data_IF_176960376463
#
_entry.id   IF_176960376463
#
_cell.length_a   1.000
_cell.length_b   1.000
_cell.length_c   1.000
_cell.angle_alpha   90.00
_cell.angle_beta   90.00
_cell.angle_gamma   90.00
#
_symmetry.space_group_name_H-M   'P 1'
#
loop_
_entity.id
_entity.type
_entity.pdbx_description
1 polymer ?
#
# COMPACT_ATOMS: atom_id res chain seq x y z
N UNK A 1 -100.60 61.28 -29.32
CA UNK A 1 -99.20 61.85 -28.40
C UNK A 1 -98.63 59.88 -28.25
N UNK A 2 -97.48 59.87 -29.11
CA UNK A 2 -97.27 58.37 -28.60
C UNK A 2 -95.76 58.66 -28.74
N UNK A 3 -95.34 57.94 -27.37
CA UNK A 3 -94.29 58.20 -26.74
C UNK A 3 -92.91 57.07 -27.42
N UNK A 4 -92.15 57.46 -28.33
CA UNK A 4 -91.06 56.44 -28.54
C UNK A 4 -89.99 55.99 -27.27
N UNK A 5 -90.01 55.07 -27.03
CA UNK A 5 -89.30 54.37 -26.17
C UNK A 5 -88.01 53.83 -27.03
N UNK A 6 -86.77 54.54 -27.00
CA UNK A 6 -85.47 54.07 -27.22
C UNK A 6 -84.65 52.99 -26.43
N UNK A 7 -84.73 51.39 -26.93
CA UNK A 7 -83.86 50.55 -26.09
C UNK A 7 -82.23 50.85 -26.39
N UNK A 8 -81.41 51.46 -25.26
CA UNK A 8 -80.09 51.39 -25.27
C UNK A 8 -79.60 49.73 -25.47
N UNK A 9 -79.08 49.44 -26.58
CA UNK A 9 -78.15 48.04 -27.06
C UNK A 9 -76.79 48.12 -25.90
N UNK A 10 -76.76 47.55 -25.21
CA UNK A 10 -75.22 47.64 -24.79
C UNK A 10 -74.38 46.65 -24.96
N UNK A 11 -73.55 47.33 -26.16
CA UNK A 11 -72.52 46.22 -26.52
C UNK A 11 -71.96 45.67 -25.59
N UNK A 12 -71.66 44.27 -25.26
CA UNK A 12 -70.53 43.94 -24.17
C UNK A 12 -68.97 44.04 -24.87
N UNK A 13 -67.79 44.33 -24.44
CA UNK A 13 -66.86 44.41 -25.00
C UNK A 13 -66.26 43.04 -24.05
N UNK A 14 -66.66 42.44 -24.40
CA UNK A 14 -66.04 40.39 -24.65
C UNK A 14 -64.69 40.44 -25.03
N UNK A 15 -63.96 41.24 -26.00
CA UNK A 15 -63.29 40.95 -27.21
C UNK A 15 -62.25 41.34 -25.87
N UNK A 16 -62.00 42.10 -24.99
CA UNK A 16 -60.37 42.22 -24.28
C UNK A 16 -60.05 41.25 -23.47
N UNK A 17 -61.28 41.04 -22.63
CA UNK A 17 -60.89 39.34 -22.04
C UNK A 17 -60.22 38.36 -22.37
N UNK A 18 -61.03 37.93 -23.57
CA UNK A 18 -60.75 36.84 -24.58
C UNK A 18 -58.95 36.82 -24.89
N UNK A 19 -58.90 38.06 -25.39
CA UNK A 19 -57.57 38.37 -25.42
C UNK A 19 -56.34 38.62 -24.77
N UNK A 20 -56.82 39.24 -23.38
CA UNK A 20 -56.18 39.13 -22.07
C UNK A 20 -55.74 37.77 -21.69
N UNK A 21 -56.98 36.82 -21.71
CA UNK A 21 -56.89 35.21 -21.13
C UNK A 21 -55.71 34.84 -22.11
N UNK A 22 -56.04 35.18 -23.43
CA UNK A 22 -55.16 34.01 -24.45
C UNK A 22 -53.79 34.32 -24.70
N UNK A 23 -52.93 35.87 -23.95
CA UNK A 23 -52.55 35.93 -24.33
C UNK A 23 -51.53 35.46 -23.11
N UNK A 24 -52.12 35.50 -21.65
CA UNK A 24 -51.85 35.24 -20.66
C UNK A 24 -51.63 33.87 -20.68
N UNK A 25 -52.02 32.77 -21.52
CA UNK A 25 -52.37 31.22 -21.75
C UNK A 25 -51.06 31.22 -22.41
N UNK A 26 -50.79 31.82 -23.67
CA UNK A 26 -49.75 31.93 -24.43
C UNK A 26 -48.37 32.54 -24.01
N UNK A 27 -48.09 33.21 -23.02
CA UNK A 27 -47.26 33.55 -22.19
C UNK A 27 -46.93 32.49 -21.04
N UNK A 28 -47.83 31.82 -20.48
CA UNK A 28 -47.65 30.61 -19.56
C UNK A 28 -47.31 29.34 -20.48
N UNK A 29 -47.94 29.08 -21.36
CA UNK A 29 -47.04 28.02 -22.46
C UNK A 29 -45.70 28.53 -22.70
N UNK A 30 -45.49 29.84 -23.09
CA UNK A 30 -43.97 29.61 -23.27
C UNK A 30 -43.26 29.82 -22.32
N UNK A 31 -43.31 29.88 -20.88
CA UNK A 31 -42.82 30.19 -19.77
C UNK A 31 -43.13 28.33 -19.42
N UNK A 32 -43.78 27.55 -19.61
CA UNK A 32 -43.73 26.15 -19.49
C UNK A 32 -42.66 25.28 -20.43
N UNK A 33 -42.41 26.36 -21.98
CA UNK A 33 -41.52 25.35 -22.71
C UNK A 33 -40.21 25.84 -22.29
N UNK A 34 -40.24 26.77 -21.74
CA UNK A 34 -38.63 27.67 -21.15
C UNK A 34 -37.78 26.75 -20.61
N UNK A 35 -39.24 26.55 -19.15
CA UNK A 35 -38.90 25.95 -18.35
C UNK A 35 -38.19 24.01 -18.72
N UNK A 36 -39.63 23.60 -19.20
CA UNK A 36 -39.49 22.18 -19.97
C UNK A 36 -37.70 22.49 -20.56
N UNK A 37 -37.36 23.33 -21.44
CA UNK A 37 -36.35 23.29 -22.54
C UNK A 37 -35.01 23.15 -21.30
N UNK A 38 -34.93 24.12 -20.22
CA UNK A 38 -33.83 24.32 -19.08
C UNK A 38 -33.50 22.50 -18.68
N UNK A 39 -35.01 22.29 -18.30
CA UNK A 39 -34.34 21.10 -17.56
C UNK A 39 -34.36 19.92 -18.33
N UNK A 40 -35.07 19.62 -19.73
CA UNK A 40 -34.55 18.91 -20.73
C UNK A 40 -33.05 18.72 -21.45
N UNK A 41 -32.95 19.85 -21.95
CA UNK A 41 -31.80 20.47 -22.65
C UNK A 41 -30.44 20.30 -21.67
N UNK A 42 -29.77 19.42 -21.62
CA UNK A 42 -28.16 19.73 -21.26
C UNK A 42 -27.36 19.98 -21.94
N UNK A 43 -26.30 20.89 -21.78
CA UNK A 43 -25.00 21.29 -22.90
C UNK A 43 -23.90 20.25 -22.03
N UNK A 44 -23.86 20.36 -20.21
CA UNK A 44 -22.75 19.72 -19.71
C UNK A 44 -22.67 18.44 -20.00
N UNK A 45 -21.38 17.72 -20.77
CA UNK A 45 -21.14 16.69 -20.69
C UNK A 45 -20.46 15.92 -19.89
N UNK A 46 -20.88 14.68 -19.81
CA UNK A 46 -20.80 13.61 -18.49
C UNK A 46 -19.05 13.89 -18.54
N UNK A 47 -18.37 13.30 -17.20
CA UNK A 47 -17.24 13.54 -16.90
C UNK A 47 -16.75 12.56 -17.10
N UNK A 48 -15.46 11.84 -17.25
CA UNK A 48 -14.76 10.58 -16.99
C UNK A 48 -13.36 10.93 -16.65
N UNK A 49 -13.33 9.63 -16.18
CA UNK A 49 -12.10 9.80 -15.04
C UNK A 49 -11.09 8.56 -15.00
N UNK A 50 -10.01 8.07 -16.05
CA UNK A 50 -9.15 7.02 -15.47
C UNK A 50 -8.60 7.26 -14.28
N UNK A 51 -8.64 5.99 -13.39
CA UNK A 51 -7.57 6.13 -12.30
C UNK A 51 -6.35 5.84 -12.66
N UNK A 52 -6.00 5.53 -13.65
CA UNK A 52 -4.56 4.63 -13.60
C UNK A 52 -4.27 5.55 -15.57
N UNK A 53 -2.91 6.67 -15.68
CA UNK A 53 -2.16 6.47 -17.26
C UNK A 53 -2.25 5.00 -17.18
N UNK A 54 -2.85 5.35 -19.09
CA UNK A 54 -2.50 3.69 -19.48
C UNK A 54 -1.73 3.97 -20.81
N UNK A 55 -0.42 3.52 -21.03
CA UNK A 55 0.32 3.58 -21.92
C UNK A 55 0.58 2.14 -22.96
N UNK A 56 0.55 0.83 -21.94
CA UNK A 56 0.61 -0.79 -22.01
C UNK A 56 -0.58 -1.47 -22.21
N UNK A 57 -1.18 -2.41 -22.74
CA UNK A 57 -2.08 -3.56 -22.75
C UNK A 57 -1.41 -4.57 -22.69
N UNK A 58 -1.25 -5.54 -21.76
CA UNK A 58 -0.96 -6.60 -21.71
C UNK A 58 -2.30 -7.83 -22.14
N UNK A 59 -1.83 -8.88 -22.22
CA UNK A 59 -3.01 -10.02 -22.83
C UNK A 59 -4.29 -10.20 -21.83
N UNK A 60 -4.03 -9.50 -20.85
CA UNK A 60 -5.54 -9.24 -19.69
C UNK A 60 -5.31 -8.52 -18.66
N UNK A 61 -5.79 -7.38 -18.83
CA UNK A 61 -5.70 -6.11 -17.61
C UNK A 61 -6.88 -5.82 -17.71
N UNK A 62 -7.12 -5.12 -16.09
CA UNK A 62 -8.51 -4.77 -15.83
C UNK A 62 -8.30 -3.41 -15.90
N UNK A 63 -9.49 -2.47 -16.08
CA UNK A 63 -9.12 -1.17 -16.12
C UNK A 63 -10.36 -0.53 -15.14
N UNK A 64 -10.03 -0.12 -14.19
CA UNK A 64 -10.92 0.69 -13.48
C UNK A 64 -11.68 2.32 -13.87
N UNK A 65 -12.91 2.29 -14.01
CA UNK A 65 -13.16 3.72 -15.07
C UNK A 65 -13.93 4.84 -13.84
N UNK A 66 -14.51 5.82 -13.90
CA UNK A 66 -14.97 6.15 -13.27
C UNK A 66 -16.02 7.18 -14.27
N UNK A 67 -17.61 7.31 -14.20
CA UNK A 67 -17.93 8.01 -15.02
C UNK A 67 -18.89 8.83 -14.34
N UNK A 68 -19.60 10.01 -14.31
CA UNK A 68 -20.64 10.76 -13.75
C UNK A 68 -20.77 11.54 -14.23
N UNK A 69 -22.07 11.98 -14.08
CA UNK A 69 -23.34 12.72 -14.82
C UNK A 69 -24.54 13.32 -13.63
N UNK A 70 -24.46 14.89 -13.34
CA UNK A 70 -25.16 15.27 -11.94
C UNK A 70 -26.50 15.31 -12.32
N UNK A 71 -26.63 15.83 -13.65
CA UNK A 71 -28.30 16.50 -14.34
C UNK A 71 -28.75 14.90 -14.67
N UNK A 72 -28.66 15.27 -15.94
CA UNK A 72 -29.86 14.11 -16.84
C UNK A 72 -29.24 12.53 -16.42
N UNK A 73 -27.92 12.11 -15.84
CA UNK A 73 -27.47 11.44 -15.61
C UNK A 73 -27.38 10.37 -16.91
N UNK A 74 -26.50 9.11 -16.53
CA UNK A 74 -25.78 8.28 -17.20
C UNK A 74 -26.62 7.29 -18.30
N UNK A 75 -26.64 7.36 -19.82
CA UNK A 75 -27.21 6.56 -20.65
C UNK A 75 -26.58 5.64 -20.70
N UNK A 76 -25.47 5.67 -21.59
CA UNK A 76 -24.62 4.52 -21.99
C UNK A 76 -22.68 4.29 -21.54
N UNK A 77 -22.49 3.23 -21.51
CA UNK A 77 -21.14 3.59 -22.02
C UNK A 77 -20.34 2.52 -22.42
N UNK A 78 -19.42 3.25 -23.69
CA UNK A 78 -18.88 2.02 -24.27
C UNK A 78 -17.40 1.64 -25.29
N UNK A 79 -17.05 0.89 -24.63
CA UNK A 79 -15.53 0.93 -25.08
C UNK A 79 -15.31 -0.16 -25.85
N UNK A 80 -14.16 0.53 -26.48
CA UNK A 80 -13.55 0.08 -28.06
C UNK A 80 -12.36 -0.08 -28.48
N UNK A 81 -11.28 -1.01 -28.35
CA UNK A 81 -9.96 -1.36 -28.68
C UNK A 81 -10.32 -0.99 -30.50
N UNK A 82 -9.48 -0.22 -30.97
CA UNK A 82 -9.04 -0.51 -32.63
C UNK A 82 -7.72 -0.92 -32.89
N UNK A 83 -7.46 -1.44 -34.03
CA UNK A 83 -5.78 -1.24 -34.49
C UNK A 83 -6.42 -1.62 -36.12
N UNK A 84 -5.32 -0.52 -36.52
CA UNK A 84 -5.72 -0.40 -37.97
C UNK A 84 -7.78 -0.25 -38.71
N UNK A 85 -7.86 -1.30 -39.67
CA UNK A 85 -9.28 -1.60 -39.50
C UNK A 85 -10.22 -2.12 -38.49
N UNK A 86 -9.26 -3.59 -37.64
CA UNK A 86 -10.11 -4.15 -36.60
C UNK A 86 -10.62 -3.09 -35.54
N UNK A 87 -11.79 -3.58 -35.00
CA UNK A 87 -12.42 -2.92 -33.75
C UNK A 87 -13.22 -4.25 -33.54
N UNK A 88 -12.78 -4.10 -31.59
CA UNK A 88 -13.40 -4.68 -30.72
C UNK A 88 -14.15 -4.50 -29.51
N UNK A 89 -15.49 -4.68 -29.34
CA UNK A 89 -15.99 -3.74 -28.90
C UNK A 89 -15.74 -4.60 -27.62
N UNK A 90 -15.06 -3.77 -26.05
CA UNK A 90 -14.87 -4.33 -25.15
C UNK A 90 -16.37 -4.32 -24.09
N UNK A 91 -16.76 -3.14 -23.74
CA UNK A 91 -17.84 -3.37 -22.91
C UNK A 91 -18.91 -2.31 -24.07
N UNK A 92 -20.00 -2.78 -23.88
CA UNK A 92 -21.44 -2.04 -24.02
C UNK A 92 -22.41 -2.08 -23.01
N UNK A 93 -22.97 -1.10 -21.81
CA UNK A 93 -23.57 -1.33 -20.74
C UNK A 93 -24.57 0.18 -21.31
N UNK A 94 -25.94 -0.34 -20.91
CA UNK A 94 -26.71 0.58 -21.74
C UNK A 94 -28.00 0.96 -20.46
N UNK A 95 -28.34 2.12 -20.10
CA UNK A 95 -29.01 2.31 -18.30
C UNK A 95 -30.72 2.48 -19.05
N UNK A 96 -31.53 1.80 -18.55
CA UNK A 96 -32.74 2.38 -18.59
C UNK A 96 -32.93 3.64 -17.81
N UNK A 97 -34.27 4.25 -19.08
CA UNK A 97 -34.27 5.83 -18.71
C UNK A 97 -35.38 5.51 -17.62
N UNK A 98 -35.20 5.98 -16.27
CA UNK A 98 -35.73 6.16 -15.09
C UNK A 98 -36.82 7.67 -14.88
N UNK A 99 -36.97 8.32 -15.16
CA UNK A 99 -37.17 10.05 -15.57
C UNK A 99 -37.52 10.49 -16.55
N UNK A 100 -38.16 11.38 -16.89
CA UNK A 100 -38.28 12.20 -17.92
C UNK A 100 -38.05 13.79 -17.42
N UNK A 101 -38.47 14.00 -15.88
CA UNK A 101 -38.34 15.61 -15.36
C UNK A 101 -37.29 15.22 -14.05
N UNK A 102 -36.93 14.26 -13.63
CA UNK A 102 -35.52 14.41 -12.82
C UNK A 102 -34.40 13.32 -13.22
N UNK A 103 -33.22 13.44 -12.64
CA UNK A 103 -32.12 12.38 -13.28
C UNK A 103 -33.20 11.23 -13.65
N UNK A 104 -32.26 10.78 -15.02
CA UNK A 104 -33.06 9.88 -15.59
C UNK A 104 -31.81 8.90 -15.36
N UNK A 105 -30.87 8.69 -14.98
CA UNK A 105 -29.85 7.76 -15.06
C UNK A 105 -29.41 7.62 -13.85
N UNK A 106 -28.27 6.56 -13.86
CA UNK A 106 -27.35 6.69 -12.78
C UNK A 106 -26.45 8.06 -12.42
N UNK A 107 -26.32 8.57 -11.69
CA UNK A 107 -25.21 9.95 -11.50
C UNK A 107 -24.17 9.92 -11.40
N UNK A 108 -23.39 8.81 -11.21
CA UNK A 108 -22.08 8.06 -11.04
C UNK A 108 -21.95 6.75 -11.45
N UNK A 109 -21.02 6.15 -12.28
CA UNK A 109 -20.53 4.72 -12.01
C UNK A 109 -19.50 4.51 -12.23
N UNK A 110 -19.08 3.30 -10.90
CA UNK A 110 -18.07 2.67 -11.56
C UNK A 110 -17.75 1.35 -11.82
N UNK A 111 -16.94 0.98 -12.67
CA UNK A 111 -16.68 -0.11 -13.72
C UNK A 111 -15.13 -0.85 -13.66
N UNK A 112 -15.19 -2.21 -13.82
CA UNK A 112 -13.91 -2.72 -14.35
C UNK A 112 -13.89 -3.00 -15.58
N UNK A 113 -13.26 -3.15 -16.23
CA UNK A 113 -13.33 -3.61 -17.70
C UNK A 113 -12.12 -4.63 -17.88
N UNK A 114 -12.51 -5.15 -18.15
CA UNK A 114 -11.56 -6.71 -18.18
C UNK A 114 -11.09 -6.53 -19.87
N UNK A 115 -10.40 -6.22 -20.12
CA UNK A 115 -9.50 -5.95 -21.55
C UNK A 115 -8.52 -7.57 -21.84
N UNK A 116 -8.99 -8.38 -22.74
CA UNK A 116 -9.04 -9.52 -22.78
C UNK A 116 -8.08 -9.43 -24.50
N UNK A 117 -7.05 -9.42 -24.67
CA UNK A 117 -6.17 -9.13 -26.14
C UNK A 117 -6.94 -10.21 -26.93
N UNK A 118 -6.60 -11.46 -26.93
CA UNK A 118 -7.16 -12.80 -27.60
C UNK A 118 -8.50 -12.50 -27.97
N UNK A 119 -8.91 -12.39 -27.00
CA UNK A 119 -10.60 -12.68 -27.56
C UNK A 119 -11.13 -11.25 -28.05
N UNK A 120 -10.66 -10.07 -28.04
CA UNK A 120 -10.56 -9.26 -29.13
C UNK A 120 -9.94 -9.44 -30.32
N UNK A 121 -8.89 -10.41 -30.48
CA UNK A 121 -8.43 -10.43 -31.59
C UNK A 121 -7.29 -9.50 -32.13
N UNK A 122 -6.97 -8.46 -31.29
CA UNK A 122 -6.01 -7.70 -31.42
C UNK A 122 -4.36 -8.11 -30.77
N UNK A 123 -3.72 -7.49 -32.08
CA UNK A 123 -2.21 -8.29 -31.95
C UNK A 123 -1.29 -7.35 -31.12
N UNK A 124 -0.13 -7.60 -30.74
CA UNK A 124 1.19 -6.97 -30.37
C UNK A 124 0.87 -5.77 -31.38
N UNK A 125 1.42 -4.14 -30.78
CA UNK A 125 1.73 -2.94 -31.23
C UNK A 125 0.79 -2.41 -30.89
N UNK A 126 1.10 -1.10 -32.13
CA UNK A 126 -0.60 0.11 -31.44
C UNK A 126 -1.48 0.27 -31.81
N UNK A 127 -2.19 0.35 -30.71
CA UNK A 127 -4.21 0.67 -30.81
C UNK A 127 -4.30 2.03 -30.11
N UNK A 128 -5.39 2.01 -30.46
CA UNK A 128 -6.59 2.98 -29.40
C UNK A 128 -7.63 2.48 -29.17
N UNK A 129 -7.73 3.14 -27.75
CA UNK A 129 -8.78 2.69 -26.98
C UNK A 129 -9.83 3.74 -26.74
N UNK A 130 -10.84 3.37 -27.31
CA UNK A 130 -11.68 4.52 -27.02
C UNK A 130 -13.26 4.32 -26.19
N UNK A 131 -13.13 5.15 -25.28
CA UNK A 131 -13.93 5.29 -23.85
C UNK A 131 -15.11 6.50 -24.23
N UNK A 132 -16.48 6.05 -24.87
CA UNK A 132 -17.42 6.80 -24.90
C UNK A 132 -18.55 6.86 -23.94
N UNK A 133 -19.16 7.97 -23.20
CA UNK A 133 -20.28 7.60 -22.33
C UNK A 133 -20.77 9.12 -22.63
N UNK A 134 -22.43 8.57 -22.81
CA UNK A 134 -23.54 9.41 -23.14
C UNK A 134 -24.69 9.74 -21.68
N UNK A 135 -24.96 11.01 -21.79
CA UNK A 135 -25.80 11.23 -20.82
C UNK A 135 -27.13 11.10 -21.26
N UNK A 136 -28.44 11.32 -20.33
CA UNK A 136 -30.14 10.81 -21.23
C UNK A 136 -30.30 12.43 -21.68
N UNK A 137 -29.47 13.66 -21.65
CA UNK A 137 -30.44 15.39 -22.26
C UNK A 137 -30.81 14.60 -23.43
N UNK A 138 -31.36 15.75 -23.48
CA UNK A 138 -32.16 16.14 -24.82
C UNK A 138 -31.73 16.40 -26.33
N UNK A 139 -30.07 16.54 -25.67
CA UNK A 139 -29.69 17.32 -26.77
C UNK A 139 -28.71 16.16 -27.81
N UNK A 140 -28.30 16.66 -29.14
CA UNK A 140 -27.88 15.76 -29.87
C UNK A 140 -29.37 15.16 -31.03
N UNK A 141 -30.42 15.77 -31.04
CA UNK A 141 -31.63 15.05 -31.62
C UNK A 141 -31.51 13.85 -30.76
N UNK A 142 -31.75 14.07 -29.39
CA UNK A 142 -32.26 12.85 -28.49
C UNK A 142 -31.64 11.83 -28.16
N UNK A 143 -30.12 12.13 -29.00
CA UNK A 143 -28.84 11.28 -28.24
C UNK A 143 -28.32 11.46 -27.30
N UNK A 144 -28.41 12.78 -26.73
CA UNK A 144 -27.54 12.90 -25.74
C UNK A 144 -26.35 13.56 -25.41
N UNK A 145 -26.10 14.43 -24.68
CA UNK A 145 -23.91 14.86 -25.01
C UNK A 145 -23.22 13.90 -24.33
N UNK A 146 -22.17 13.37 -25.46
CA UNK A 146 -21.18 12.12 -25.53
C UNK A 146 -19.80 12.86 -25.04
N UNK A 147 -19.38 12.58 -24.00
CA UNK A 147 -18.07 12.43 -23.77
C UNK A 147 -16.94 11.10 -24.15
N UNK A 148 -15.91 11.81 -25.01
CA UNK A 148 -15.34 10.64 -25.81
C UNK A 148 -13.24 10.84 -25.25
N UNK A 149 -13.28 10.03 -24.92
CA UNK A 149 -11.47 9.87 -24.95
C UNK A 149 -10.88 9.04 -25.50
N UNK A 150 -10.22 9.33 -26.59
CA UNK A 150 -8.98 8.25 -26.92
C UNK A 150 -7.38 8.59 -26.76
N UNK A 151 -6.95 7.08 -26.34
CA UNK A 151 -5.83 6.91 -26.00
C UNK A 151 -4.95 5.74 -26.43
N UNK A 152 -4.07 6.65 -27.10
CA UNK A 152 -2.94 5.57 -28.26
C UNK A 152 -2.29 4.51 -26.56
N UNK A 153 -2.92 3.44 -27.31
CA UNK A 153 -1.94 2.78 -26.43
C UNK A 153 -0.96 0.75 -26.92
N UNK A 154 -0.05 0.81 -26.76
CA UNK A 154 0.65 -0.25 -27.19
C UNK A 154 0.15 -1.56 -26.42
N UNK A 155 -0.27 -2.66 -27.61
CA UNK A 155 -0.75 -4.10 -26.90
C UNK A 155 0.62 -4.48 -27.35
N UNK A 156 0.59 -4.98 -25.98
CA UNK A 156 2.40 -6.04 -25.64
C UNK A 156 1.67 -7.36 -24.47
N UNK A 157 1.70 -8.75 -25.09
CA UNK A 157 1.03 -9.89 -24.51
C UNK A 157 2.37 -10.51 -24.23
N UNK A 158 3.56 -10.16 -24.44
CA UNK A 158 4.45 -11.07 -24.38
C UNK A 158 5.33 -10.90 -22.98
N UNK A 159 5.53 -11.57 -22.42
CA UNK A 159 5.47 -11.59 -20.84
C UNK A 159 7.30 -11.34 -20.67
N UNK A 160 7.74 -10.52 -19.41
CA UNK A 160 9.17 -10.28 -19.81
C UNK A 160 10.01 -11.62 -19.55
N UNK A 161 10.92 -11.73 -19.49
CA UNK A 161 11.89 -12.70 -19.26
C UNK A 161 12.66 -12.81 -18.31
N UNK A 162 12.65 -13.59 -17.03
CA UNK A 162 13.30 -13.44 -16.00
C UNK A 162 14.46 -14.48 -15.67
N UNK A 163 15.51 -14.29 -15.45
CA UNK A 163 16.96 -15.30 -14.72
C UNK A 163 17.45 -15.29 -13.78
N UNK A 164 17.43 -16.30 -12.96
CA UNK A 164 17.75 -15.83 -11.48
C UNK A 164 19.75 -16.24 -12.03
N UNK A 165 19.86 -15.19 -11.21
CA UNK A 165 21.64 -15.44 -11.64
C UNK A 165 22.58 -15.96 -10.09
N UNK A 166 21.93 -15.80 -9.07
CA UNK A 166 22.47 -16.32 -8.00
C UNK A 166 20.90 -16.32 -6.60
N UNK A 167 21.26 -16.68 -5.61
CA UNK A 167 20.56 -17.11 -4.96
C UNK A 167 21.10 -18.12 -3.60
N UNK A 168 20.34 -16.92 -2.51
CA UNK A 168 21.18 -17.52 -1.05
C UNK A 168 21.49 -18.86 -0.98
N UNK A 169 22.20 -19.79 -0.95
CA UNK A 169 22.79 -21.48 -0.68
C UNK A 169 22.28 -21.83 0.47
N UNK A 170 22.19 -21.13 1.69
CA UNK A 170 21.72 -21.75 2.91
C UNK A 170 21.10 -20.41 3.41
N UNK A 171 19.94 -21.37 4.11
CA UNK A 171 19.28 -20.46 4.75
C UNK A 171 18.44 -21.27 6.12
N UNK A 172 18.53 -20.35 7.22
CA UNK A 172 17.85 -20.76 8.22
C UNK A 172 16.76 -20.49 8.77
N UNK A 173 15.63 -20.37 9.45
CA UNK A 173 14.95 -19.51 10.76
C UNK A 173 15.18 -18.35 11.22
N UNK A 174 14.78 -17.27 10.60
CA UNK A 174 15.04 -16.01 11.04
C UNK A 174 16.66 -15.30 10.65
N UNK A 175 16.92 -16.20 9.49
CA UNK A 175 17.81 -15.80 8.63
C UNK A 175 17.58 -15.03 7.23
N UNK A 176 18.34 -13.71 7.09
CA UNK A 176 18.07 -13.68 5.53
C UNK A 176 18.74 -14.10 4.58
N UNK A 177 17.97 -14.29 3.57
CA UNK A 177 18.23 -14.32 1.70
C UNK A 177 18.48 -13.44 1.25
N UNK A 178 19.14 -13.95 -0.08
CA UNK A 178 19.49 -12.52 -1.27
C UNK A 178 19.13 -13.67 -2.13
N UNK A 179 18.70 -12.84 -3.40
CA UNK A 179 18.44 -13.55 -4.79
C UNK A 179 18.46 -12.29 -5.62
N UNK A 180 19.65 -12.66 -6.57
CA UNK A 180 20.15 -11.56 -7.80
C UNK A 180 19.58 -12.04 -9.28
N UNK A 181 18.81 -11.51 -9.75
CA UNK A 181 18.15 -11.88 -11.21
C UNK A 181 18.05 -10.54 -12.53
N UNK A 182 17.90 -11.11 -13.30
CA UNK A 182 17.95 -10.25 -14.45
C UNK A 182 16.31 -10.05 -15.03
N UNK A 183 15.98 -9.25 -15.76
CA UNK A 183 14.69 -8.90 -16.19
C UNK A 183 14.82 -8.14 -18.28
N UNK A 184 14.21 -8.93 -18.88
CA UNK A 184 14.91 -8.77 -20.39
C UNK A 184 14.47 -7.13 -20.69
N UNK A 185 13.73 -6.36 -19.83
CA UNK A 185 12.93 -5.60 -20.04
C UNK A 185 12.32 -4.81 -18.68
N UNK A 186 11.88 -3.19 -18.67
CA UNK A 186 11.61 -2.47 -17.62
C UNK A 186 10.58 -3.12 -16.29
N UNK A 187 10.57 -3.53 -15.60
CA UNK A 187 9.74 -4.32 -14.80
C UNK A 187 8.61 -3.31 -14.01
N UNK A 188 7.26 -3.27 -13.92
CA UNK A 188 6.24 -2.58 -13.50
C UNK A 188 6.52 -2.55 -12.03
N UNK A 189 6.32 -4.38 -11.43
CA UNK A 189 6.56 -4.98 -10.17
C UNK A 189 7.45 -6.10 -10.69
N UNK A 190 8.70 -6.11 -9.48
CA UNK A 190 8.99 -7.12 -9.39
C UNK A 190 9.77 -7.49 -8.04
N UNK A 191 10.27 -8.86 -8.01
CA UNK A 191 11.25 -9.17 -6.32
C UNK A 191 11.01 -11.03 -6.40
N UNK A 192 10.65 -11.44 -4.97
CA UNK A 192 10.98 -12.48 -4.55
C UNK A 192 10.02 -12.77 -4.32
N UNK A 193 9.27 -14.05 -4.42
CA UNK A 193 7.77 -14.65 -3.52
C UNK A 193 8.14 -15.58 -3.01
N UNK A 194 7.85 -15.66 -1.57
CA UNK A 194 8.62 -16.69 -0.59
C UNK A 194 7.10 -17.34 -0.35
N UNK A 195 6.33 -18.48 -0.19
CA UNK A 195 5.31 -19.36 -0.41
C UNK A 195 4.14 -17.87 -0.94
N UNK A 196 3.66 -17.34 0.09
CA UNK A 196 2.45 -15.68 -0.19
C UNK A 196 2.81 -15.09 0.28
N UNK A 197 4.65 -14.68 0.73
CA UNK A 197 5.51 -13.35 0.94
C UNK A 197 6.19 -13.13 0.24
N UNK A 198 5.96 -11.77 0.06
CA UNK A 198 6.17 -10.82 -1.49
C UNK A 198 7.63 -10.16 -1.16
N UNK A 199 8.89 -9.95 -1.46
CA UNK A 199 9.99 -8.73 -1.15
C UNK A 199 9.82 -8.36 -2.33
N UNK A 200 10.23 -6.78 -2.62
CA UNK A 200 10.19 -5.82 -3.75
C UNK A 200 11.66 -6.58 -4.07
N UNK A 201 11.87 -6.02 -5.21
CA UNK A 201 13.04 -6.34 -5.69
C UNK A 201 14.05 -4.75 -5.89
N UNK A 202 14.91 -4.31 -6.14
CA UNK A 202 16.00 -3.38 -6.11
C UNK A 202 16.82 -3.23 -7.32
N UNK A 203 16.88 -1.80 -8.17
CA UNK A 203 17.91 -1.82 -9.16
C UNK A 203 19.38 -1.75 -8.65
N UNK A 204 20.30 -2.97 -9.38
CA UNK A 204 21.23 -2.53 -9.24
C UNK A 204 22.50 -1.65 -10.26
N UNK A 205 23.44 -1.32 -10.04
CA UNK A 205 24.58 -0.42 -11.26
C UNK A 205 24.62 -1.02 -12.13
N UNK A 206 24.16 -2.70 -12.43
CA UNK A 206 24.59 -3.40 -13.68
C UNK A 206 23.14 -3.17 -14.04
N UNK A 207 22.85 -2.99 -15.87
CA UNK A 207 21.59 -2.85 -16.33
C UNK A 207 21.11 -3.78 -16.33
N UNK A 208 19.59 -4.11 -16.31
CA UNK A 208 18.66 -5.14 -15.74
C UNK A 208 19.04 -5.89 -15.30
N UNK A 209 19.47 -5.36 -14.19
CA UNK A 209 19.76 -6.65 -12.66
C UNK A 209 19.31 -5.82 -11.51
N UNK A 210 18.85 -6.74 -10.94
CA UNK A 210 17.90 -6.49 -9.59
C UNK A 210 18.44 -7.45 -8.36
N UNK A 211 17.83 -7.01 -7.30
CA UNK A 211 18.53 -7.86 -6.18
C UNK A 211 17.30 -7.48 -5.45
N UNK A 212 16.71 -8.58 -4.67
CA UNK A 212 15.90 -9.05 -3.81
C UNK A 212 16.46 -9.27 -1.93
N UNK A 213 16.42 -9.16 -1.25
CA UNK A 213 15.96 -9.58 0.36
C UNK A 213 15.19 -10.03 0.57
N UNK A 214 15.32 -10.97 1.11
CA UNK A 214 14.04 -11.79 1.70
C UNK A 214 14.25 -12.46 3.11
N UNK A 215 13.39 -12.46 3.94
CA UNK A 215 13.18 -13.03 5.28
C UNK A 215 12.43 -14.14 5.63
N UNK A 216 13.56 -15.09 6.30
CA UNK A 216 12.30 -16.43 6.32
C UNK A 216 12.28 -16.34 8.10
N UNK A 217 10.59 -16.27 8.57
CA UNK A 217 10.56 -16.36 10.11
C UNK A 217 10.95 -16.60 11.08
N UNK A 218 11.66 -16.55 12.14
CA UNK A 218 12.10 -17.29 13.00
C UNK A 218 11.80 -18.59 13.61
N UNK A 219 10.26 -18.88 12.91
CA UNK A 219 9.43 -20.24 13.25
C UNK A 219 9.40 -21.16 12.08
N UNK A 220 10.25 -20.82 11.25
CA UNK A 220 10.03 -21.31 10.09
C UNK A 220 10.43 -22.89 10.07
N UNK A 221 9.22 -23.94 9.53
CA UNK A 221 9.53 -24.84 9.48
C UNK A 221 10.36 -25.74 8.24
N UNK A 222 10.25 -25.46 7.39
CA UNK A 222 10.83 -25.10 6.19
C UNK A 222 10.68 -23.92 4.95
N UNK A 223 11.41 -23.69 3.54
CA UNK A 223 11.93 -22.74 2.71
C UNK A 223 10.27 -22.83 2.40
N UNK A 224 9.80 -23.75 1.85
CA UNK A 224 8.75 -23.50 0.99
C UNK A 224 8.88 -23.41 -0.54
N UNK A 225 7.80 -22.58 -0.92
CA UNK A 225 8.15 -22.25 -2.79
C UNK A 225 8.87 -20.85 -2.79
N UNK A 226 9.54 -20.67 -3.47
CA UNK A 226 10.57 -20.09 -3.96
C UNK A 226 10.51 -19.35 -5.65
N UNK A 227 10.38 -18.17 -5.42
CA UNK A 227 10.21 -17.47 -6.89
C UNK A 227 10.53 -16.29 -7.08
N UNK A 228 11.28 -15.88 -7.95
CA UNK A 228 10.91 -14.22 -8.68
C UNK A 228 10.30 -14.01 -9.41
N UNK A 229 9.03 -13.05 -9.43
CA UNK A 229 7.97 -12.11 -9.81
C UNK A 229 8.44 -11.38 -10.66
N UNK A 230 8.03 -11.45 -11.93
CA UNK A 230 8.02 -9.92 -12.43
C UNK A 230 7.03 -9.68 -13.58
N UNK A 231 6.43 -8.43 -13.42
CA UNK A 231 5.48 -7.95 -14.33
C UNK A 231 5.98 -6.53 -15.10
N UNK A 232 5.62 -6.60 -16.28
CA UNK A 232 5.86 -5.73 -17.43
C UNK A 232 4.97 -4.63 -17.27
N UNK A 233 5.45 -3.23 -17.85
CA UNK A 233 4.31 -2.87 -17.72
C UNK A 233 3.09 -2.12 -18.25
N UNK A 234 2.96 -2.98 -19.02
CA UNK A 234 1.49 -4.22 -19.37
C UNK A 234 0.74 -5.01 -18.98
N UNK A 235 1.29 -5.55 -18.15
CA UNK A 235 0.84 -6.51 -16.82
C UNK A 235 0.61 -8.09 -16.66
N UNK A 236 1.74 -7.98 -17.74
CA UNK A 236 2.25 -9.75 -18.37
C UNK A 236 3.32 -9.87 -17.18
N UNK A 237 2.95 -11.23 -16.52
CA UNK A 237 3.69 -11.77 -15.48
C UNK A 237 5.00 -12.73 -16.07
N UNK A 238 5.99 -13.02 -15.17
CA UNK A 238 6.58 -14.36 -15.70
C UNK A 238 6.89 -14.70 -14.25
N UNK A 239 7.85 -15.57 -14.10
CA UNK A 239 8.08 -16.51 -12.76
C UNK A 239 9.66 -16.91 -13.22
N UNK A 240 10.49 -17.28 -12.41
CA UNK A 240 11.93 -18.25 -12.57
C UNK A 240 11.97 -18.62 -10.94
N UNK A 241 11.68 -19.93 -10.94
CA UNK A 241 12.58 -20.57 -8.79
C UNK A 241 13.75 -20.65 -9.19
N UNK A 242 13.94 -20.46 -8.16
CA UNK A 242 15.07 -20.98 -7.21
C UNK A 242 15.21 -21.93 -6.18
N UNK A 243 16.09 -22.15 -5.47
CA UNK A 243 15.99 -23.09 -4.42
C UNK A 243 17.59 -22.30 -3.95
N UNK A 244 17.14 -22.96 -2.25
CA UNK A 244 17.84 -22.79 -1.24
C UNK A 244 17.92 -23.93 -0.24
N UNK A 245 18.99 -24.26 0.28
CA UNK A 245 19.56 -24.77 1.20
C UNK A 245 18.80 -24.58 2.45
N UNK A 246 17.65 -25.20 3.42
CA UNK A 246 17.05 -24.56 4.64
C UNK A 246 17.77 -25.61 5.44
N UNK A 247 18.83 -25.17 6.62
CA UNK A 247 19.18 -25.57 7.68
C UNK A 247 17.89 -24.89 9.13
N UNK A 248 18.06 -26.59 9.86
CA UNK A 248 17.12 -26.29 11.02
C UNK A 248 18.00 -25.59 12.10
N UNK A 249 17.44 -24.15 13.01
CA UNK A 249 18.02 -24.00 14.29
C UNK A 249 17.70 -24.96 15.58
N UNK A 250 18.33 -24.57 16.04
CA UNK A 250 18.30 -25.01 17.80
C UNK A 250 16.95 -24.44 18.36
N UNK A 251 16.32 -24.94 18.82
CA UNK A 251 15.28 -24.44 19.80
C UNK A 251 16.05 -23.82 21.05
N UNK A 252 15.77 -22.42 21.25
CA UNK A 252 16.39 -21.75 22.06
C UNK A 252 15.03 -21.30 23.01
N UNK A 253 15.20 -22.04 24.22
CA UNK A 253 14.25 -21.64 25.68
C UNK A 253 14.73 -21.39 26.95
N UNK A 254 13.93 -19.90 27.27
CA UNK A 254 14.10 -19.27 28.40
C UNK A 254 12.80 -18.96 29.44
N UNK A 255 13.28 -18.58 30.51
CA UNK A 255 12.03 -18.59 31.91
C UNK A 255 12.63 -17.46 32.73
N UNK A 256 11.16 -16.39 32.41
CA UNK A 256 11.24 -15.11 32.69
C UNK A 256 10.45 -14.73 34.12
N UNK A 257 10.93 -15.18 35.15
CA UNK A 257 9.96 -14.70 36.58
C UNK A 257 9.50 -13.87 37.07
N UNK A 258 8.47 -13.48 36.89
CA UNK A 258 7.41 -12.06 37.32
C UNK A 258 7.77 -11.46 38.42
N UNK A 259 8.04 -10.48 39.48
CA UNK A 259 8.06 -10.65 41.11
C UNK A 259 7.26 -9.15 40.70
N UNK A 260 6.37 -9.02 41.87
CA UNK A 260 5.67 -7.86 42.40
C UNK A 260 5.94 -6.40 42.03
N UNK A 261 7.57 -6.65 42.58
CA UNK A 261 8.21 -5.24 42.70
C UNK A 261 8.32 -5.42 41.18
N UNK A 262 8.75 -5.61 39.96
CA UNK A 262 8.65 -5.84 38.61
C UNK A 262 7.81 -4.75 37.64
N UNK A 263 6.78 -5.28 38.71
CA UNK A 263 5.38 -5.02 38.26
C UNK A 263 4.80 -3.49 38.31
N UNK A 264 4.84 -3.71 39.75
CA UNK A 264 4.98 -2.04 40.34
C UNK A 264 5.64 -1.08 40.13
N UNK A 265 7.16 -1.69 39.17
CA UNK A 265 7.67 -0.53 39.00
C UNK A 265 7.59 -0.38 37.59
N UNK A 266 7.12 -1.04 36.35
CA UNK A 266 6.80 -0.85 35.09
C UNK A 266 5.59 -0.72 34.70
N UNK A 267 4.70 -1.20 35.57
CA UNK A 267 3.26 -0.76 34.72
C UNK A 267 3.20 0.50 34.93
N UNK A 268 3.20 1.18 35.55
CA UNK A 268 3.20 3.01 35.76
C UNK A 268 3.51 3.82 34.51
N UNK A 269 5.21 3.22 33.99
CA UNK A 269 5.34 3.73 32.67
C UNK A 269 4.47 3.18 31.48
N UNK A 270 3.65 2.23 31.52
CA UNK A 270 2.90 1.98 30.57
C UNK A 270 1.41 2.40 30.43
N UNK A 271 1.27 2.66 32.08
CA UNK A 271 -0.20 3.32 32.23
C UNK A 271 -0.12 4.82 31.48
N UNK A 272 1.11 5.53 31.55
CA UNK A 272 1.05 6.81 31.13
C UNK A 272 0.68 7.19 29.43
N UNK A 273 1.71 5.62 28.55
CA UNK A 273 1.12 6.01 27.29
C UNK A 273 -0.05 5.19 26.90
N UNK A 274 -0.64 3.91 27.47
CA UNK A 274 -1.92 3.51 28.03
C UNK A 274 -2.76 3.47 28.54
N UNK A 275 -3.69 4.78 28.90
CA UNK A 275 -4.70 4.74 29.92
C UNK A 275 -5.73 4.11 29.73
N UNK A 276 -5.80 2.98 28.40
CA UNK A 276 -7.13 2.68 28.79
C UNK A 276 -6.46 0.85 29.30
N UNK A 277 -5.56 0.40 29.74
CA UNK A 277 -5.47 -0.54 30.30
C UNK A 277 -5.93 -0.68 31.93
N UNK A 278 -6.51 -1.66 31.98
CA UNK A 278 -7.77 -2.62 33.44
C UNK A 278 -6.96 -3.74 33.94
N UNK A 279 -7.53 -3.66 35.00
CA UNK A 279 -7.47 -5.08 35.80
C UNK A 279 -6.29 -4.76 36.97
N UNK A 280 -5.91 -6.54 37.13
CA UNK A 280 -4.42 -5.96 38.06
C UNK A 280 -3.33 -5.97 37.32
N UNK A 281 -2.12 -5.71 37.86
CA UNK A 281 -0.63 -5.60 37.42
C UNK A 281 -0.46 -6.61 36.59
N UNK A 282 -0.54 -7.84 36.89
CA UNK A 282 -0.63 -8.91 36.14
C UNK A 282 -1.28 -8.79 34.62
N UNK A 283 -2.47 -8.52 34.84
CA UNK A 283 -3.60 -8.17 33.96
C UNK A 283 -3.15 -6.94 32.34
N UNK A 284 -2.70 -5.89 33.26
CA UNK A 284 -1.96 -5.11 32.12
C UNK A 284 -0.42 -5.28 31.82
N UNK A 285 0.39 -6.34 32.90
CA UNK A 285 1.21 -6.88 32.08
C UNK A 285 1.09 -7.50 30.67
N UNK A 286 0.00 -8.31 31.11
CA UNK A 286 0.00 -9.46 29.71
C UNK A 286 -1.00 -8.66 28.17
N UNK A 287 -1.42 -7.47 29.07
CA UNK A 287 -1.87 -6.55 27.80
C UNK A 287 -0.93 -6.33 26.79
N UNK A 288 -0.45 -5.64 28.04
CA UNK A 288 1.20 -5.12 27.01
C UNK A 288 2.21 -6.41 26.47
N UNK A 289 2.12 -7.41 26.98
CA UNK A 289 3.21 -7.87 26.21
C UNK A 289 2.34 -8.89 25.07
N UNK A 290 0.98 -8.61 25.04
CA UNK A 290 0.20 -9.38 23.47
C UNK A 290 -0.29 -8.46 22.68
N UNK A 291 -1.14 -7.36 23.53
CA UNK A 291 -1.77 -6.34 23.02
C UNK A 291 -0.81 -5.26 22.13
N UNK A 292 -0.26 -4.89 22.83
CA UNK A 292 0.82 -3.33 22.77
C UNK A 292 1.81 -3.98 22.01
N UNK A 293 2.18 -4.95 21.86
CA UNK A 293 3.07 -5.84 21.63
C UNK A 293 2.93 -6.23 19.91
N UNK A 294 1.57 -6.40 19.45
CA UNK A 294 0.80 -6.42 18.62
C UNK A 294 1.14 -4.98 17.72
N UNK A 295 0.52 -4.27 18.25
CA UNK A 295 0.37 -2.68 18.07
C UNK A 295 1.72 -2.59 17.34
N UNK A 296 3.10 -2.19 18.44
CA UNK A 296 4.01 -2.02 18.37
C UNK A 296 4.97 -2.49 17.13
N UNK A 297 4.71 -3.84 16.14
CA UNK A 297 4.90 -4.97 15.53
C UNK A 297 4.34 -4.42 14.11
N UNK A 298 3.28 -3.96 13.96
CA UNK A 298 2.17 -3.14 12.72
C UNK A 298 2.65 -1.81 12.57
N UNK A 299 3.14 -0.83 13.99
CA UNK A 299 3.89 0.39 14.07
C UNK A 299 5.37 0.43 12.90
N UNK A 300 5.86 -0.81 13.74
CA UNK A 300 7.32 -0.97 12.61
C UNK A 300 7.27 -1.33 11.26
N UNK A 301 6.45 -2.89 11.15
CA UNK A 301 6.23 -2.86 9.91
C UNK A 301 5.58 -1.60 8.71
N UNK A 302 4.95 -0.46 9.52
CA UNK A 302 4.77 0.33 8.79
C UNK A 302 5.71 1.43 8.28
N UNK A 303 6.11 1.67 9.70
CA UNK A 303 7.56 2.84 9.31
C UNK A 303 8.79 1.77 8.64
N UNK A 304 9.40 0.74 8.23
CA UNK A 304 9.60 -0.20 6.81
C UNK A 304 9.57 -0.54 5.94
N UNK A 305 7.92 0.29 5.40
CA UNK A 305 7.38 0.24 4.24
C UNK A 305 7.82 0.80 3.40
N UNK A 306 8.40 2.13 3.81
CA UNK A 306 8.92 2.72 2.76
C UNK A 306 10.54 2.97 3.11
N UNK A 307 11.23 2.42 2.48
CA UNK A 307 12.82 2.39 2.13
C UNK A 307 13.05 2.60 1.05
N UNK A 308 14.51 3.60 1.11
CA UNK A 308 15.74 4.23 -0.18
C UNK A 308 15.41 2.81 -1.13
N UNK A 309 15.68 3.36 -2.57
CA UNK A 309 15.82 2.46 -3.45
C UNK A 309 17.38 1.86 -3.36
N UNK A 310 17.84 2.89 -2.93
CA UNK A 310 19.78 3.00 -2.72
C UNK A 310 20.25 1.94 -1.60
N UNK A 311 20.83 0.99 -1.84
CA UNK A 311 21.65 0.48 -0.97
C UNK A 311 22.90 1.69 0.04
N UNK A 312 22.24 2.10 1.40
CA UNK A 312 22.71 3.05 1.81
C UNK A 312 24.44 2.44 3.33
N UNK A 313 24.26 1.35 2.94
CA UNK A 313 25.02 0.89 3.94
C UNK A 313 26.16 -0.21 3.45
N UNK A 314 27.11 -0.11 4.23
CA UNK A 314 28.74 -0.40 3.57
C UNK A 314 29.21 -1.16 4.73
N UNK A 315 29.74 -2.35 4.22
CA UNK A 315 30.33 -3.34 4.89
C UNK A 315 29.32 -3.87 6.13
N UNK A 316 29.59 -4.51 6.84
CA UNK A 316 29.29 -5.11 8.37
C UNK A 316 28.46 -3.81 9.34
N UNK A 317 27.68 -4.39 10.02
CA UNK A 317 26.86 -3.83 10.99
C UNK A 317 27.76 -3.47 12.23
N UNK A 318 27.75 -2.62 12.79
CA UNK A 318 28.51 -2.71 14.01
C UNK A 318 27.89 -3.07 14.85
N UNK A 319 28.27 -4.04 16.08
CA UNK A 319 27.61 -4.47 16.91
C UNK A 319 28.05 -3.92 18.21
N UNK A 320 26.99 -3.19 19.08
CA UNK A 320 27.73 -2.94 20.29
C UNK A 320 28.88 -3.20 21.00
N UNK A 321 29.79 -2.92 21.52
CA UNK A 321 30.70 -3.39 22.53
C UNK A 321 29.84 -3.88 23.67
N UNK A 322 29.59 -5.21 24.25
CA UNK A 322 29.14 -5.26 25.68
C UNK A 322 28.48 -7.11 25.92
N UNK A 323 28.49 -7.33 26.87
CA UNK A 323 28.13 -8.71 27.48
C UNK A 323 26.49 -9.04 26.66
N UNK A 324 26.38 -10.32 25.87
CA UNK A 324 25.07 -10.56 25.29
C UNK A 324 24.44 -11.04 26.46
N UNK A 325 23.18 -10.96 26.80
CA UNK A 325 22.36 -10.88 27.71
C UNK A 325 21.21 -12.38 27.45
N UNK A 326 20.29 -11.86 25.96
CA UNK A 326 19.38 -12.77 25.84
C UNK A 326 19.99 -12.86 23.46
N UNK A 327 19.68 -13.99 23.28
CA UNK A 327 20.09 -14.21 21.66
C UNK A 327 18.61 -13.29 21.01
N UNK A 328 18.76 -13.72 19.80
CA UNK A 328 17.31 -13.73 18.56
C UNK A 328 17.02 -14.92 18.95
N UNK A 329 15.46 -14.70 18.81
CA UNK A 329 14.75 -16.10 18.73
C UNK A 329 14.36 -17.20 19.97
N UNK A 330 15.00 -16.63 21.27
CA UNK A 330 15.14 -16.87 22.35
C UNK A 330 13.48 -16.74 23.02
N UNK A 331 12.74 -18.26 23.11
CA UNK A 331 11.30 -18.03 23.23
C UNK A 331 11.32 -18.28 24.72
N UNK A 332 10.51 -17.49 25.41
CA UNK A 332 10.27 -16.88 26.35
C UNK A 332 9.32 -17.45 27.17
N UNK A 333 9.03 -18.26 28.41
CA UNK A 333 7.57 -18.29 29.20
C UNK A 333 8.38 -17.34 30.23
N UNK A 334 6.86 -16.80 30.55
CA UNK A 334 6.91 -15.67 31.57
C UNK A 334 6.31 -16.96 32.45
N UNK A 335 6.80 -16.74 33.97
CA UNK A 335 6.25 -16.98 35.23
C UNK A 335 5.96 -16.34 36.45
N UNK A 336 4.56 -16.50 36.98
CA UNK A 336 4.16 -15.51 37.93
C UNK A 336 3.42 -16.48 38.81
N UNK A 337 4.43 -16.44 40.25
CA UNK A 337 4.01 -17.52 41.28
C UNK A 337 4.07 -18.50 40.81
N UNK A 338 5.30 -19.02 40.09
CA UNK A 338 5.65 -20.50 39.49
C UNK A 338 4.64 -21.15 38.28
N UNK A 339 3.70 -19.87 37.81
CA UNK A 339 2.50 -20.45 36.87
C UNK A 339 3.06 -19.61 35.40
N UNK A 340 3.10 -20.71 34.13
CA UNK A 340 3.37 -19.85 33.29
C UNK A 340 2.30 -18.94 33.14
N UNK A 341 2.53 -17.27 32.63
CA UNK A 341 0.89 -17.01 32.46
C UNK A 341 1.24 -16.33 31.09
N UNK A 342 2.48 -16.09 30.20
CA UNK A 342 2.41 -15.94 29.39
C UNK A 342 3.60 -16.16 28.44
N UNK A 343 3.89 -16.14 26.93
CA UNK A 343 5.20 -17.24 26.17
C UNK A 343 5.00 -16.12 24.92
N UNK A 344 6.67 -15.65 24.79
CA UNK A 344 6.56 -14.40 23.98
C UNK A 344 8.42 -15.39 23.15
N UNK A 345 8.73 -15.03 21.46
CA UNK A 345 9.80 -14.95 21.36
C UNK A 345 10.81 -13.55 21.12
N UNK A 346 11.76 -13.50 21.89
CA UNK A 346 12.72 -12.24 21.83
C UNK A 346 12.58 -11.98 20.35
N UNK A 347 13.03 -10.94 19.68
CA UNK A 347 13.05 -10.78 18.38
C UNK A 347 14.12 -10.19 17.98
N UNK A 348 15.17 -10.20 18.72
CA UNK A 348 16.35 -9.54 19.08
C UNK A 348 17.36 -9.31 19.73
N UNK A 349 18.95 -8.90 20.03
CA UNK A 349 19.92 -9.53 20.69
C UNK A 349 20.21 -8.13 22.19
N UNK A 350 20.02 -8.93 23.09
CA UNK A 350 20.50 -7.44 24.20
C UNK A 350 21.94 -7.81 24.51
N UNK A 351 22.01 -6.42 24.30
CA UNK A 351 23.42 -6.60 25.03
C UNK A 351 23.38 -5.41 26.13
N UNK A 352 24.51 -5.91 27.39
CA UNK A 352 24.76 -4.94 28.28
C UNK A 352 25.74 -4.40 28.42
N UNK A 353 25.89 -2.98 28.88
CA UNK A 353 27.51 -2.24 28.55
C UNK A 353 27.36 -1.51 30.30
N UNK A 354 28.24 -0.70 30.30
CA UNK A 354 27.85 0.41 31.58
C UNK A 354 26.79 1.36 31.03
N UNK A 355 26.20 1.51 32.54
CA UNK A 355 25.03 2.18 32.28
C UNK A 355 24.93 3.44 31.73
N UNK A 356 23.56 3.89 30.84
CA UNK A 356 23.88 5.11 29.88
C UNK A 356 24.76 5.46 28.71
N UNK A 357 25.58 3.48 28.43
CA UNK A 357 26.45 4.00 27.18
C UNK A 357 26.17 4.75 26.15
N UNK A 358 26.76 5.24 25.51
CA UNK A 358 26.10 6.04 23.87
C UNK A 358 25.96 4.72 23.13
N UNK A 359 24.85 5.10 22.70
CA UNK A 359 24.15 3.73 21.11
C UNK A 359 25.02 4.71 20.05
N UNK A 360 25.28 4.34 19.33
CA UNK A 360 26.09 4.71 18.29
C UNK A 360 25.10 4.09 16.72
N UNK A 361 24.97 4.19 15.65
CA UNK A 361 24.89 3.99 14.56
C UNK A 361 24.93 2.44 13.93
N UNK A 362 24.49 1.37 13.65
CA UNK A 362 25.58 0.35 13.41
C UNK A 362 26.05 0.37 11.64
N UNK A 363 24.96 1.48 11.07
CA UNK A 363 25.23 1.69 9.60
C UNK A 363 24.98 2.89 9.08
N UNK A 364 25.42 3.52 8.21
CA UNK A 364 24.63 4.60 7.67
C UNK A 364 22.91 4.12 7.13
N UNK A 365 22.26 5.56 7.49
CA UNK A 365 21.08 4.86 6.67
C UNK A 365 20.29 6.59 6.82
N UNK A 366 18.95 6.17 7.17
CA UNK A 366 17.97 7.45 7.64
C UNK A 366 17.35 6.53 8.17
N UNK A 367 16.90 7.66 9.97
CA UNK A 367 15.77 7.54 10.89
C UNK A 367 14.66 7.48 10.40
N UNK A 368 13.96 6.48 10.52
CA UNK A 368 12.32 6.43 9.92
C UNK A 368 11.54 6.74 11.09
N UNK A 369 11.98 6.19 12.68
CA UNK A 369 11.51 6.52 13.52
C UNK A 369 12.10 6.42 14.77
N UNK A 370 11.66 7.80 15.70
CA UNK A 370 12.20 8.17 16.79
C UNK A 370 11.78 8.70 17.91
N UNK A 371 11.04 7.76 19.02
CA UNK A 371 9.79 8.11 19.91
C UNK A 371 9.95 6.87 20.91
N UNK A 372 8.83 6.89 21.46
CA UNK A 372 8.23 5.82 22.97
C UNK A 372 7.62 4.53 21.75
N UNK A 373 7.71 3.57 22.16
CA UNK A 373 6.88 3.00 21.54
C UNK A 373 7.11 1.21 22.39
N UNK A 374 5.91 1.25 23.15
CA UNK A 374 5.52 0.54 24.28
C UNK A 374 6.72 -0.58 24.26
N UNK A 375 6.35 -1.83 24.43
CA UNK A 375 7.52 -3.01 25.01
C UNK A 375 8.79 -2.68 24.51
N UNK A 376 9.30 -1.98 23.58
CA UNK A 376 10.57 -1.00 23.09
C UNK A 376 10.84 -0.11 23.89
N UNK A 377 10.07 0.61 24.77
CA UNK A 377 10.23 1.82 25.16
C UNK A 377 11.09 3.19 24.02
N UNK A 378 11.64 3.98 24.73
CA UNK A 378 12.61 5.15 23.27
C UNK A 378 13.38 3.54 22.39
N UNK A 379 12.80 4.50 21.37
CA UNK A 379 13.57 3.71 20.35
C UNK A 379 13.86 4.30 19.30
N UNK A 380 14.52 3.92 18.19
CA UNK A 380 15.37 4.43 16.96
C UNK A 380 15.47 3.39 16.01
N UNK A 381 14.61 3.76 14.39
CA UNK A 381 14.85 2.95 13.51
C UNK A 381 15.96 3.33 12.43
N UNK A 382 16.08 2.68 11.91
CA UNK A 382 17.15 3.41 10.89
C UNK A 382 16.94 2.46 9.86
N UNK A 383 16.41 3.08 8.30
CA UNK A 383 16.32 2.58 7.02
C UNK A 383 17.33 2.75 6.44
N UNK A 384 18.72 1.22 5.76
CA UNK A 384 19.63 1.45 5.28
C UNK A 384 19.15 1.42 3.92
N UNK A 385 18.01 1.23 3.38
CA UNK A 385 17.75 0.95 1.69
C UNK A 385 17.55 -0.18 1.12
N UNK A 386 16.74 -0.66 0.59
CA UNK A 386 16.45 -1.86 0.08
C UNK A 386 15.52 -2.30 1.06
N UNK A 387 14.97 -2.20 2.05
CA UNK A 387 14.15 -2.73 2.96
C UNK A 387 14.83 -3.32 4.22
N UNK A 388 16.38 -2.95 4.05
CA UNK A 388 17.11 -2.80 5.40
C UNK A 388 17.13 -2.07 6.46
N UNK A 389 16.53 -2.74 7.60
CA UNK A 389 16.79 -1.97 9.00
C UNK A 389 17.32 -2.10 10.24
N UNK A 390 18.17 -1.21 11.19
CA UNK A 390 17.83 -1.88 12.09
C UNK A 390 17.50 -0.79 13.66
N UNK A 391 17.29 -1.88 14.06
CA UNK A 391 16.29 -1.59 15.55
C UNK A 391 17.01 -1.15 16.90
N UNK A 392 16.84 -0.15 17.72
CA UNK A 392 17.83 0.03 18.67
C UNK A 392 16.63 1.02 19.87
N UNK A 393 16.67 -0.04 21.13
CA UNK A 393 15.39 -0.07 21.70
C UNK A 393 16.23 0.21 23.25
N UNK A 394 14.77 0.65 24.08
CA UNK A 394 14.80 0.71 25.33
C UNK A 394 16.18 1.47 25.73
N UNK A 395 16.27 3.10 25.35
CA UNK A 395 16.76 3.90 25.35
C UNK A 395 16.31 5.23 26.49
N UNK A 396 17.46 5.13 27.19
CA UNK A 396 17.25 6.58 28.10
C UNK A 396 17.23 7.64 27.48
N UNK A 397 17.55 7.95 26.06
CA UNK A 397 17.86 9.41 25.40
C UNK A 397 17.62 8.70 24.20
N UNK A 398 17.29 9.74 23.00
CA UNK A 398 17.06 9.68 21.76
C UNK A 398 17.77 10.90 21.44
N UNK A 399 18.80 11.26 20.73
CA UNK A 399 19.91 12.04 20.28
C UNK A 399 19.79 12.44 18.45
N UNK A 400 18.60 11.71 18.15
CA UNK A 400 18.29 12.22 16.35
C UNK A 400 16.95 12.24 16.16
N UNK A 401 16.22 12.24 15.40
CA UNK A 401 15.44 12.74 14.75
C UNK A 401 14.52 12.30 13.42
N UNK A 402 13.41 11.88 13.31
CA UNK A 402 13.30 11.34 12.05
C UNK A 402 13.56 12.08 11.18
N UNK A 403 13.79 11.35 9.43
CA UNK A 403 14.43 12.26 8.50
C UNK A 403 15.86 12.36 8.28
N UNK A 404 16.55 12.33 9.40
CA UNK A 404 17.60 12.83 9.59
C UNK A 404 18.64 11.41 8.89
N UNK A 405 19.76 12.04 7.99
CA UNK A 405 20.35 11.10 7.74
C UNK A 405 21.51 10.65 9.34
N UNK A 406 22.35 9.48 9.32
CA UNK A 406 22.91 9.39 9.92
C UNK A 406 24.17 8.04 9.23
N UNK A 407 25.76 8.43 9.94
CA UNK A 407 26.39 7.88 9.53
C UNK A 407 27.08 6.39 10.43
N UNK A 408 27.73 5.61 9.62
CA UNK A 408 28.03 4.32 10.57
C UNK A 408 29.10 5.24 11.64
N UNK A 409 28.80 4.41 12.61
CA UNK A 409 29.44 5.03 14.22
C UNK A 409 28.89 6.19 14.77
N UNK A 410 27.49 6.78 14.19
CA UNK A 410 27.69 8.46 15.02
C UNK A 410 26.59 7.93 16.00
N UNK A 411 27.20 8.65 17.20
CA UNK A 411 26.04 8.51 18.52
C UNK A 411 24.44 9.08 18.14
N UNK A 412 23.56 8.13 18.50
CA UNK A 412 22.26 8.47 18.00
C UNK A 412 21.31 8.32 19.51
N UNK A 413 21.86 8.36 20.55
CA UNK A 413 21.31 7.88 21.67
C UNK A 413 22.31 7.74 22.99
N UNK A 414 21.18 7.05 23.67
CA UNK A 414 22.31 6.36 25.33
C UNK A 414 21.29 5.55 25.41
N UNK A 415 21.61 3.90 26.12
CA UNK A 415 21.55 2.85 26.34
C UNK A 415 20.44 3.20 27.84
N UNK A 416 19.51 2.46 27.88
CA UNK A 416 18.71 2.77 29.27
C UNK A 416 17.81 0.93 29.55
N UNK A 417 16.60 1.66 30.31
CA UNK A 417 15.61 1.00 30.96
C UNK A 417 14.49 1.04 30.50
N UNK A 418 14.16 1.92 29.69
CA UNK A 418 12.28 2.34 29.09
C UNK A 418 11.94 0.98 28.31
N UNK A 419 10.36 1.06 28.39
CA UNK A 419 9.63 -0.19 28.37
C UNK A 419 9.39 -1.26 28.67
N UNK A 420 9.86 -2.78 28.00
CA UNK A 420 9.49 -4.12 28.85
C UNK A 420 11.02 -4.32 29.54
N UNK A 421 12.06 -3.50 29.96
CA UNK A 421 13.43 -3.65 29.87
C UNK A 421 13.42 -3.94 31.75
N UNK A 422 13.83 -4.94 32.55
CA UNK A 422 14.52 -5.47 33.84
C UNK A 422 15.51 -4.30 34.22
N UNK A 423 16.74 -3.74 33.27
CA UNK A 423 17.51 -2.85 33.55
C UNK A 423 18.28 -2.67 32.06
N UNK A 424 19.49 -1.38 32.42
CA UNK A 424 19.64 -0.79 31.48
C UNK A 424 20.60 -1.79 30.21
N UNK A 425 20.37 -2.11 29.48
CA UNK A 425 20.69 -2.82 28.34
C UNK A 425 20.25 -2.18 27.08
N UNK A 426 21.39 -2.35 25.50
CA UNK A 426 20.82 -2.41 24.24
C UNK A 426 20.05 -3.59 23.77
N UNK A 427 18.58 -3.30 23.42
CA UNK A 427 17.81 -4.32 22.21
C UNK A 427 18.01 -3.78 21.25
N UNK A 428 18.88 -4.78 20.87
CA UNK A 428 19.12 -4.66 18.96
C UNK A 428 18.98 -5.55 17.96
N UNK A 429 17.89 -5.10 16.94
CA UNK A 429 17.09 -5.87 15.50
C UNK A 429 17.46 -5.52 14.71
N UNK A 430 17.90 -6.18 13.60
CA UNK A 430 17.70 -6.14 12.28
C UNK A 430 16.63 -6.80 11.60
N UNK A 431 16.07 -5.96 10.85
CA UNK A 431 15.07 -6.14 10.13
C UNK A 431 15.04 -6.10 8.64
N UNK A 432 14.69 -7.37 7.79
CA UNK A 432 14.07 -7.04 6.50
C UNK A 432 12.76 -7.18 5.80
N UNK A 433 12.21 -5.75 5.22
CA UNK A 433 11.20 -5.07 4.96
C UNK A 433 10.13 -5.46 6.08
N UNK A 434 10.73 -5.22 6.99
CA UNK A 434 9.90 -4.69 8.44
C UNK A 434 9.62 -6.54 8.89
N UNK A 435 10.03 -7.73 8.49
CA UNK A 435 10.50 -8.62 9.15
C UNK A 435 11.53 -8.87 10.18
N UNK A 436 11.77 -9.66 11.27
CA UNK A 436 12.82 -9.63 12.24
C UNK A 436 13.72 -10.28 11.68
N UNK A 437 14.85 -10.33 11.44
CA UNK A 437 15.74 -10.98 10.76
C UNK A 437 17.43 -11.39 11.95
N UNK A 438 17.86 -12.38 12.61
CA UNK A 438 19.35 -12.76 13.29
C UNK A 438 20.00 -11.74 13.03
N UNK A 439 20.60 -10.67 13.86
CA UNK A 439 21.77 -9.65 13.51
C UNK A 439 22.89 -10.14 13.41
N UNK A 440 23.10 -11.73 13.65
CA UNK A 440 24.55 -12.15 13.45
C UNK A 440 25.06 -12.45 12.40
N UNK A 441 24.26 -12.76 11.62
CA UNK A 441 24.58 -12.35 10.12
C UNK A 441 24.95 -10.87 9.29
N UNK A 442 24.54 -9.90 10.21
CA UNK A 442 24.92 -8.72 9.48
C UNK A 442 25.67 -8.05 10.36
N UNK A 443 26.22 -8.77 11.24
CA UNK A 443 27.66 -8.32 12.13
C UNK A 443 29.16 -8.67 11.64
N UNK A 444 28.50 -10.12 10.49
CA UNK A 444 29.77 -11.39 10.13
C UNK A 444 30.30 -10.57 8.89
N UNK A 445 31.14 -9.67 8.62
CA UNK A 445 32.25 -9.48 7.71
C UNK A 445 32.19 -10.81 6.49
N UNK A 446 32.70 -11.75 6.91
CA UNK A 446 32.32 -12.52 6.12
C UNK A 446 31.19 -13.56 5.52
N UNK A 447 30.41 -13.22 6.44
CA UNK A 447 28.99 -13.46 5.15
C UNK A 447 28.37 -12.57 4.86
N UNK A 448 28.84 -10.94 4.79
CA UNK A 448 28.27 -9.90 4.13
C UNK A 448 29.23 -10.14 2.42
N UNK A 449 30.55 -10.31 2.64
CA UNK A 449 31.54 -10.56 1.59
C UNK A 449 31.04 -11.82 0.86
N UNK A 450 30.87 -12.97 1.50
CA UNK A 450 30.28 -14.30 0.40
C UNK A 450 28.93 -14.04 -0.18
N UNK A 451 28.21 -13.45 1.09
CA UNK A 451 26.35 -13.67 0.23
C UNK A 451 26.35 -12.12 -0.74
N UNK A 452 26.77 -11.35 -0.30
CA UNK A 452 26.17 -10.07 -0.97
C UNK A 452 27.38 -9.72 -1.81
N UNK A 453 28.99 -9.16 -1.09
CA UNK A 453 29.97 -8.42 -2.31
C UNK A 453 30.54 -9.40 -3.46
N UNK A 454 30.81 -10.40 -2.99
CA UNK A 454 31.37 -10.94 -3.83
C UNK A 454 30.34 -11.46 -5.40
N UNK A 455 28.67 -11.49 -5.10
CA UNK A 455 27.87 -11.48 -5.98
C UNK A 455 27.46 -10.31 -6.70
N UNK A 456 27.47 -9.17 -6.48
CA UNK A 456 27.11 -7.86 -6.86
C UNK A 456 28.73 -7.56 -7.69
N UNK A 457 29.73 -7.74 -7.29
CA UNK A 457 30.80 -7.90 -7.93
C UNK A 457 31.40 -8.71 -8.97
N UNK A 458 30.88 -9.88 -8.99
CA UNK A 458 31.05 -10.76 -10.62
C UNK A 458 30.80 -10.17 -11.61
N UNK A 459 31.60 -10.39 -12.83
CA UNK A 459 31.53 -9.83 -13.95
C UNK A 459 30.20 -10.47 -14.66
#
# INVERSE_FOLDING_TARGET
MVKHIRLRSSSWRSGGFFKMLFLALAALTAVAFVVAFIILFEFEKPTLVLEKEIRFLGGRVELPLRASDKKSGIRSITITLSQGEKKAQLLEKTFPRQSWFKTAGPTSISEKVVIDAKKAGIKEGDAELMISVRDFSLNGFFQGNQAVQRIKVTMDTTPPKVTVSHAQRYIHPGGSGIVVYTISEKPGRHGVLIDTTFFPGFPTDKNNTYIAYFALPWDAKNLGSTKVVAEDEAGNEATASFTSNFKKADDKRDSVNLSDNFLQQKIPEFEQHYPEMQGTLLDKYIYVNNEIRQRNAQTIAKACAATDQKQLWSDRFIRMPGAGRAGYADQRSYLYNGKVVDNQTHLGVDIASTERVGIKAANRGKVVFAEYLGIYGNMILIDHGQGISSLYAHLSSIDTTVGTMVEKDQLIGHSGATGMAAGDHLHFSMLVHGNFVTPTEWWDQHWIDVNIKTILNEK
#
